data_IF_354140023721
#
_entry.id   IF_354140023721
#
_cell.length_a   1.000
_cell.length_b   1.000
_cell.length_c   1.000
_cell.angle_alpha   90.00
_cell.angle_beta   90.00
_cell.angle_gamma   90.00
#
_symmetry.space_group_name_H-M   'P 1'
#
loop_
_entity.id
_entity.type
_entity.pdbx_description
1 polymer ?
#
# COMPACT_ATOMS: atom_id res chain seq x y z
N UNK A 1 1.46 -11.08 32.76
CA UNK A 1 1.37 -11.40 31.11
C UNK A 1 1.87 -12.14 30.61
N UNK A 2 1.26 -13.61 30.02
CA UNK A 2 1.42 -14.49 29.51
C UNK A 2 2.77 -14.16 27.91
N UNK A 3 3.76 -14.40 28.29
CA UNK A 3 4.96 -14.34 27.71
C UNK A 3 4.98 -15.35 26.80
N UNK A 4 4.32 -14.71 25.53
CA UNK A 4 4.12 -16.40 24.24
C UNK A 4 5.77 -16.22 23.80
N UNK A 5 6.20 -17.61 24.02
CA UNK A 5 7.73 -17.87 23.88
C UNK A 5 7.90 -18.62 22.95
N UNK A 6 7.88 -18.03 21.50
CA UNK A 6 7.97 -19.09 20.28
C UNK A 6 9.16 -19.43 19.93
N UNK A 7 9.67 -20.55 20.13
CA UNK A 7 11.32 -20.69 19.78
C UNK A 7 11.07 -20.77 17.98
N UNK A 8 12.14 -19.99 17.57
CA UNK A 8 12.45 -19.66 16.23
C UNK A 8 12.41 -21.23 14.76
N UNK A 9 13.21 -22.18 16.26
CA UNK A 9 13.51 -23.60 15.42
C UNK A 9 12.42 -24.57 15.46
N UNK A 10 11.04 -23.96 16.14
CA UNK A 10 9.68 -24.80 16.08
C UNK A 10 8.88 -24.29 14.76
N UNK A 11 8.96 -22.80 14.45
CA UNK A 11 8.56 -21.93 13.36
C UNK A 11 9.58 -22.74 12.10
N UNK A 12 10.38 -22.45 11.59
CA UNK A 12 11.35 -23.24 10.99
C UNK A 12 10.86 -24.71 10.46
N UNK A 13 10.93 -25.53 11.10
CA UNK A 13 10.77 -26.56 11.44
C UNK A 13 9.04 -26.84 10.44
N UNK A 14 8.25 -26.42 11.35
CA UNK A 14 7.04 -25.96 10.78
C UNK A 14 7.01 -25.17 9.56
N UNK A 15 7.57 -24.45 8.96
CA UNK A 15 8.05 -24.24 7.25
C UNK A 15 7.92 -25.51 6.44
N UNK A 16 9.26 -26.07 6.88
CA UNK A 16 9.52 -27.47 6.77
C UNK A 16 9.00 -28.47 6.33
N UNK A 17 8.02 -28.43 7.09
CA UNK A 17 7.03 -29.69 7.24
C UNK A 17 5.65 -29.26 5.94
N UNK A 18 5.32 -28.12 6.04
CA UNK A 18 4.43 -27.39 5.26
C UNK A 18 5.34 -27.44 3.69
N UNK A 19 6.44 -27.21 3.71
CA UNK A 19 7.66 -26.92 2.34
C UNK A 19 7.28 -28.77 1.71
N UNK A 20 7.08 -29.59 2.57
CA UNK A 20 6.68 -31.11 2.56
C UNK A 20 5.61 -31.45 2.10
N UNK A 21 4.83 -31.14 2.43
CA UNK A 21 3.38 -31.12 1.86
C UNK A 21 2.98 -30.26 0.47
N UNK A 22 3.30 -29.10 0.65
CA UNK A 22 3.39 -28.25 -0.74
C UNK A 22 4.07 -29.26 -2.06
N UNK A 23 5.51 -30.20 -1.87
CA UNK A 23 6.03 -30.67 -2.59
C UNK A 23 5.32 -32.07 -2.85
N UNK A 24 4.52 -33.01 -1.98
CA UNK A 24 3.61 -33.66 -2.30
C UNK A 24 2.34 -33.59 -2.84
N UNK A 25 1.93 -32.49 -2.88
CA UNK A 25 0.72 -31.89 -3.11
C UNK A 25 0.72 -31.86 -4.82
N UNK A 26 1.85 -31.13 -5.37
CA UNK A 26 2.32 -31.08 -6.41
C UNK A 26 2.01 -32.23 -7.27
N UNK A 27 3.13 -32.75 -6.54
CA UNK A 27 3.45 -34.43 -7.16
C UNK A 27 2.24 -35.40 -7.43
N UNK A 28 1.30 -35.10 -6.39
CA UNK A 28 -0.32 -35.98 -6.63
C UNK A 28 -1.03 -34.84 -7.72
N UNK A 29 -1.02 -33.70 -8.23
CA UNK A 29 -1.52 -33.10 -8.85
C UNK A 29 -0.70 -33.02 -10.43
N UNK A 30 0.44 -33.12 -10.13
CA UNK A 30 0.91 -33.37 -11.82
C UNK A 30 0.55 -34.99 -12.22
N UNK A 31 0.71 -35.86 -11.11
CA UNK A 31 0.42 -37.08 -11.48
C UNK A 31 -1.12 -37.32 -12.09
N UNK A 32 -2.36 -36.46 -11.42
CA UNK A 32 -3.75 -36.44 -12.24
C UNK A 32 -4.00 -35.71 -13.07
N UNK A 33 -2.52 -34.54 -13.19
CA UNK A 33 -2.92 -33.96 -14.73
C UNK A 33 -3.59 -34.99 -15.91
N UNK A 34 -2.62 -35.51 -16.23
CA UNK A 34 -3.01 -36.41 -18.05
C UNK A 34 -4.37 -37.04 -17.34
N UNK A 35 -4.67 -37.94 -16.75
CA UNK A 35 -5.40 -38.92 -16.53
C UNK A 35 -6.61 -37.94 -16.47
N UNK A 36 -6.78 -36.61 -16.37
CA UNK A 36 -7.97 -35.71 -15.94
C UNK A 36 -8.61 -35.05 -17.03
N UNK A 37 -6.77 -34.44 -17.81
CA UNK A 37 -7.15 -33.84 -18.86
C UNK A 37 -7.49 -33.82 -19.76
N UNK A 38 -7.25 -35.68 -20.38
CA UNK A 38 -7.20 -36.02 -21.97
C UNK A 38 -8.76 -37.40 -21.69
N UNK A 39 -9.03 -37.08 -20.62
CA UNK A 39 -10.29 -38.27 -20.17
C UNK A 39 -10.82 -38.82 -21.88
N UNK A 40 -10.85 -40.32 -22.07
CA UNK A 40 -11.61 -40.64 -23.22
C UNK A 40 -13.41 -40.93 -23.33
N UNK A 41 -13.56 -40.31 -24.62
CA UNK A 41 -15.49 -40.42 -24.64
C UNK A 41 -15.69 -41.67 -23.97
N UNK A 42 -16.64 -42.03 -23.59
CA UNK A 42 -17.01 -42.79 -23.17
C UNK A 42 -17.99 -44.19 -23.99
N UNK A 43 -18.45 -43.46 -24.69
CA UNK A 43 -19.67 -43.29 -26.03
C UNK A 43 -19.28 -43.07 -27.05
N UNK A 44 -19.92 -43.09 -28.67
CA UNK A 44 -19.81 -42.47 -29.84
C UNK A 44 -20.95 -41.81 -29.94
N UNK A 45 -21.85 -41.43 -28.69
CA UNK A 45 -23.05 -40.78 -28.62
C UNK A 45 -22.47 -38.83 -28.31
N UNK A 46 -23.15 -37.49 -28.97
CA UNK A 46 -23.24 -36.29 -28.26
C UNK A 46 -23.07 -36.21 -26.64
N UNK A 47 -24.00 -37.26 -25.82
CA UNK A 47 -23.73 -36.53 -24.27
C UNK A 47 -22.48 -36.77 -23.95
N UNK A 48 -21.99 -38.62 -24.17
CA UNK A 48 -20.67 -38.51 -24.25
C UNK A 48 -19.49 -37.66 -24.53
N UNK A 49 -19.65 -37.13 -25.64
CA UNK A 49 -19.10 -35.88 -25.98
C UNK A 49 -18.87 -34.97 -25.13
N UNK A 50 -19.91 -34.25 -24.67
CA UNK A 50 -20.05 -33.21 -23.96
C UNK A 50 -19.74 -33.32 -22.49
N UNK A 51 -19.76 -34.48 -22.14
CA UNK A 51 -19.77 -35.14 -20.79
C UNK A 51 -18.14 -35.10 -20.62
N UNK A 52 -17.41 -35.47 -21.42
CA UNK A 52 -15.95 -35.92 -21.35
C UNK A 52 -15.64 -34.19 -21.78
N UNK A 53 -16.08 -33.59 -22.76
CA UNK A 53 -15.53 -32.02 -22.71
C UNK A 53 -15.92 -31.40 -21.25
N UNK A 54 -16.85 -31.20 -20.91
CA UNK A 54 -16.93 -30.65 -19.53
C UNK A 54 -15.38 -31.05 -18.55
N UNK A 55 -15.76 -32.51 -18.23
CA UNK A 55 -14.51 -32.66 -17.17
C UNK A 55 -12.90 -32.34 -17.86
N UNK A 56 -12.94 -32.05 -18.94
CA UNK A 56 -11.94 -31.84 -19.42
C UNK A 56 -11.54 -30.53 -19.55
N UNK A 57 -12.64 -29.46 -19.45
CA UNK A 57 -12.68 -27.86 -19.10
C UNK A 57 -12.21 -27.40 -17.45
N UNK A 58 -13.30 -28.57 -16.71
CA UNK A 58 -12.98 -28.48 -15.15
C UNK A 58 -11.28 -28.80 -14.53
N UNK A 59 -11.47 -29.86 -15.36
CA UNK A 59 -9.51 -30.70 -15.05
C UNK A 59 -8.56 -29.36 -15.20
N UNK A 60 -8.96 -28.33 -16.40
CA UNK A 60 -7.69 -27.12 -16.64
C UNK A 60 -8.41 -26.28 -15.76
N UNK A 61 -9.32 -26.20 -15.16
CA UNK A 61 -9.70 -24.68 -14.40
C UNK A 61 -9.08 -25.18 -13.21
N UNK A 62 -9.18 -26.55 -12.27
CA UNK A 62 -8.42 -27.00 -11.30
C UNK A 62 -7.27 -27.14 -11.57
N UNK A 63 -6.36 -27.28 -12.90
CA UNK A 63 -4.78 -27.39 -12.80
C UNK A 63 -4.12 -25.71 -12.69
N UNK A 64 -4.71 -24.70 -13.14
CA UNK A 64 -4.71 -23.37 -13.01
C UNK A 64 -4.87 -22.87 -11.93
N UNK A 65 -5.72 -23.03 -11.02
CA UNK A 65 -6.10 -23.09 -9.68
C UNK A 65 -5.11 -23.58 -8.85
N UNK A 66 -4.81 -25.41 -9.36
CA UNK A 66 -3.82 -26.05 -8.10
C UNK A 66 -2.37 -24.71 -8.44
N UNK A 67 -1.88 -24.43 -9.14
CA UNK A 67 -0.70 -23.96 -9.85
C UNK A 67 -0.46 -22.39 -8.47
N UNK A 68 -1.86 -21.51 -8.88
CA UNK A 68 -2.05 -20.00 -7.55
C UNK A 68 -2.03 -20.71 -6.68
N UNK A 69 -2.40 -22.07 -6.06
CA UNK A 69 -2.39 -22.20 -4.66
C UNK A 69 -1.11 -22.61 -4.39
N UNK A 70 -0.49 -23.07 -5.21
CA UNK A 70 1.36 -23.87 -4.56
C UNK A 70 2.22 -22.41 -4.67
N UNK A 71 1.90 -21.66 -6.13
CA UNK A 71 2.58 -20.17 -5.48
C UNK A 71 2.57 -19.18 -4.33
N UNK A 72 0.82 -19.40 -3.91
CA UNK A 72 0.71 -18.87 -2.81
C UNK A 72 1.12 -19.84 -1.67
N UNK A 73 1.27 -20.57 -1.59
CA UNK A 73 1.76 -21.98 -0.85
C UNK A 73 2.94 -21.66 -0.39
N UNK A 74 3.79 -21.72 -1.34
CA UNK A 74 5.43 -21.42 -1.59
C UNK A 74 5.84 -20.18 -0.70
N UNK A 75 4.82 -18.86 -1.21
CA UNK A 75 4.74 -17.62 -0.82
C UNK A 75 5.04 -17.56 0.83
N UNK A 76 3.83 -18.17 1.80
CA UNK A 76 3.67 -18.79 2.70
C UNK A 76 4.90 -18.95 3.57
N UNK A 77 5.40 -20.55 2.76
CA UNK A 77 6.35 -20.55 3.34
C UNK A 77 7.45 -20.22 3.39
N UNK A 78 7.92 -19.39 2.58
CA UNK A 78 9.03 -18.23 2.87
C UNK A 78 8.21 -17.27 3.64
N UNK A 79 7.10 -16.88 3.94
CA UNK A 79 7.11 -15.84 5.13
C UNK A 79 7.42 -16.74 6.42
N UNK A 80 7.38 -17.25 6.37
CA UNK A 80 7.27 -18.64 7.68
C UNK A 80 8.67 -18.71 8.25
N UNK A 81 9.29 -19.10 7.20
CA UNK A 81 10.98 -19.12 7.35
C UNK A 81 11.74 -17.58 7.35
N UNK A 82 11.30 -16.68 6.87
CA UNK A 82 11.45 -15.48 7.39
C UNK A 82 10.99 -14.88 8.70
N UNK A 83 10.03 -14.99 9.42
CA UNK A 83 9.62 -14.88 10.30
C UNK A 83 10.29 -15.43 11.78
N UNK A 84 10.73 -16.72 11.60
CA UNK A 84 11.74 -17.79 11.79
C UNK A 84 12.77 -16.62 12.32
N UNK A 85 13.38 -16.13 11.26
CA UNK A 85 14.84 -15.51 11.18
C UNK A 85 14.93 -13.83 11.81
N UNK A 86 13.53 -13.44 11.75
CA UNK A 86 12.78 -12.26 12.78
C UNK A 86 13.02 -12.63 14.06
N UNK A 87 12.55 -13.77 14.26
CA UNK A 87 11.96 -13.93 16.06
C UNK A 87 13.86 -14.24 16.35
N UNK A 88 14.80 -15.39 15.86
CA UNK A 88 16.22 -15.64 15.75
C UNK A 88 16.89 -14.66 16.49
N UNK A 89 16.73 -13.43 15.76
CA UNK A 89 17.40 -12.29 15.35
C UNK A 89 16.95 -10.99 16.79
N UNK A 90 15.72 -11.37 17.05
CA UNK A 90 15.06 -10.65 17.92
C UNK A 90 16.20 -11.17 19.52
N UNK A 91 15.95 -12.42 19.32
CA UNK A 91 16.43 -13.23 20.93
C UNK A 91 17.68 -12.42 20.66
N UNK A 92 18.79 -12.61 19.48
CA UNK A 92 20.15 -12.09 19.52
C UNK A 92 20.02 -10.48 19.95
N UNK A 93 19.47 -9.86 19.60
CA UNK A 93 19.03 -8.38 19.95
C UNK A 93 18.57 -7.95 21.29
N UNK A 94 18.27 -8.55 22.25
CA UNK A 94 17.76 -8.35 23.26
C UNK A 94 19.16 -8.49 24.19
N UNK A 95 19.76 -8.83 23.56
CA UNK A 95 21.48 -9.27 24.36
C UNK A 95 22.47 -7.87 24.25
N UNK A 96 21.82 -6.73 23.62
CA UNK A 96 22.22 -5.33 22.66
C UNK A 96 21.72 -4.28 22.40
N UNK A 97 21.98 -2.99 22.49
CA UNK A 97 20.92 -1.78 22.36
C UNK A 97 20.41 -1.30 21.34
N UNK A 98 19.02 -1.15 21.25
CA UNK A 98 18.37 -0.01 20.06
C UNK A 98 18.09 0.21 19.02
N UNK A 99 19.95 -0.21 18.28
CA UNK A 99 19.70 -0.09 16.96
C UNK A 99 19.57 -1.85 15.90
N UNK A 100 19.46 -2.41 17.28
CA UNK A 100 19.12 -4.34 16.97
C UNK A 100 17.51 -3.66 16.71
N UNK A 101 16.74 -3.22 17.76
CA UNK A 101 14.81 -2.80 17.71
C UNK A 101 14.98 -2.41 16.08
N UNK A 102 15.29 -1.69 16.02
CA UNK A 102 15.18 -1.60 14.77
C UNK A 102 15.40 -1.97 13.42
N UNK A 103 16.57 -2.58 13.29
CA UNK A 103 16.51 -3.47 12.25
C UNK A 103 15.37 -4.31 12.03
N UNK A 104 15.09 -4.91 13.98
CA UNK A 104 14.23 -6.09 14.06
C UNK A 104 12.86 -5.79 13.14
N UNK A 105 12.30 -4.62 14.25
CA UNK A 105 11.01 -3.81 13.42
C UNK A 105 11.02 -3.52 12.02
N UNK A 106 12.09 -3.27 10.87
CA UNK A 106 12.30 -3.26 10.13
C UNK A 106 12.34 -4.60 9.09
N UNK A 107 12.62 -5.23 9.60
CA UNK A 107 12.69 -7.00 9.07
C UNK A 107 10.89 -7.35 8.85
N UNK A 108 10.56 -7.31 10.39
CA UNK A 108 9.29 -7.70 10.50
C UNK A 108 8.11 -7.11 9.33
N UNK A 109 7.99 -5.60 9.42
CA UNK A 109 7.62 -5.07 8.70
C UNK A 109 7.93 -5.49 7.20
N UNK A 110 8.98 -5.50 6.64
CA UNK A 110 9.40 -6.49 5.41
C UNK A 110 8.64 -7.36 5.15
N UNK A 111 8.30 -8.63 5.74
CA UNK A 111 7.97 -9.92 5.57
C UNK A 111 6.16 -9.60 5.77
N UNK A 112 5.86 -9.07 6.20
CA UNK A 112 4.37 -9.02 6.91
C UNK A 112 3.90 -8.06 5.67
N UNK A 113 4.93 -6.96 5.02
CA UNK A 113 4.33 -5.96 3.83
C UNK A 113 4.56 -6.61 2.50
N UNK A 114 5.96 -7.70 1.83
CA UNK A 114 5.96 -8.32 1.33
C UNK A 114 5.15 -8.98 0.09
N UNK A 115 3.98 -9.57 0.31
CA UNK A 115 3.16 -10.21 -0.27
C UNK A 115 2.10 -9.09 -0.50
N UNK A 116 1.31 -8.09 0.37
CA UNK A 116 0.88 -7.29 -0.28
C UNK A 116 1.12 -6.07 -1.19
N UNK A 117 2.31 -6.13 -1.14
CA UNK A 117 3.60 -5.06 -1.75
C UNK A 117 3.50 -5.62 -3.23
N UNK A 118 3.84 -7.11 -3.21
CA UNK A 118 4.18 -7.65 -4.19
C UNK A 118 2.62 -7.55 -5.16
N UNK A 119 1.58 -8.06 -4.57
CA UNK A 119 0.17 -8.03 -5.85
C UNK A 119 -0.60 -6.68 -5.61
N UNK A 120 -0.48 -5.61 -4.54
CA UNK A 120 -1.22 -4.87 -4.27
C UNK A 120 -0.41 -3.47 -5.07
N UNK A 121 1.01 -3.07 -4.95
CA UNK A 121 1.79 -2.04 -4.72
C UNK A 121 1.53 -1.18 -3.63
N UNK A 122 1.03 -1.79 -2.26
CA UNK A 122 0.79 -1.32 -0.66
C UNK A 122 1.36 -1.85 0.37
N UNK A 123 2.19 -1.53 1.42
CA UNK A 123 2.31 -2.16 2.34
C UNK A 123 0.99 -2.56 3.21
N UNK A 124 0.53 -3.77 4.42
CA UNK A 124 -0.28 -3.82 4.93
C UNK A 124 -0.23 -2.85 5.91
N UNK A 125 1.15 -2.81 6.57
CA UNK A 125 1.39 -1.61 7.78
C UNK A 125 2.47 -0.45 7.19
N UNK A 126 2.29 0.26 7.24
CA UNK A 126 3.45 1.46 7.09
C UNK A 126 2.84 2.88 5.90
N UNK A 127 3.51 3.82 6.66
CA UNK A 127 3.45 5.02 6.43
C UNK A 127 3.37 5.07 4.31
N UNK A 128 2.95 5.66 3.71
CA UNK A 128 2.94 6.36 2.41
C UNK A 128 4.49 7.18 2.00
N UNK A 129 5.13 6.82 0.99
CA UNK A 129 5.90 7.83 0.62
C UNK A 129 5.99 8.87 0.29
N UNK A 130 6.70 9.85 1.01
CA UNK A 130 6.43 11.24 0.77
C UNK A 130 6.73 11.69 -1.39
N UNK A 131 6.23 12.71 -1.26
CA UNK A 131 6.51 13.26 -2.81
C UNK A 131 7.80 13.91 -3.10
N UNK A 132 8.29 14.17 -3.79
CA UNK A 132 10.16 14.81 -3.86
C UNK A 132 9.84 16.21 -3.62
N UNK A 133 10.72 16.66 -3.14
CA UNK A 133 10.59 18.29 -2.93
C UNK A 133 11.16 18.90 -4.44
N UNK A 134 10.62 19.90 -4.63
CA UNK A 134 10.31 20.38 -6.18
C UNK A 134 10.09 20.01 -7.10
N UNK A 135 9.35 18.86 -7.11
CA UNK A 135 8.98 17.75 -8.39
C UNK A 135 7.24 17.69 -8.44
N UNK A 136 6.62 18.45 -7.32
CA UNK A 136 5.12 18.62 -7.66
C UNK A 136 4.20 16.72 -7.52
N UNK A 137 5.25 16.25 -6.58
CA UNK A 137 5.50 14.73 -6.68
C UNK A 137 3.85 14.56 -5.68
N UNK A 138 3.46 13.36 -5.89
CA UNK A 138 1.89 13.55 -4.98
C UNK A 138 2.30 12.20 -4.22
N UNK A 139 1.85 12.20 -2.65
CA UNK A 139 2.45 11.25 -1.66
C UNK A 139 1.70 10.03 -1.95
N UNK A 140 2.29 9.16 -1.84
CA UNK A 140 2.14 7.50 -1.90
C UNK A 140 0.90 7.28 -0.89
N UNK A 141 -0.06 6.52 -1.58
CA UNK A 141 -0.96 5.85 -0.23
C UNK A 141 -0.41 5.17 0.83
N UNK A 142 -0.85 5.21 1.81
CA UNK A 142 -0.80 4.99 3.47
C UNK A 142 -1.07 3.27 3.35
N UNK A 143 -0.18 2.42 4.25
CA UNK A 143 -0.70 0.31 4.30
C UNK A 143 -2.22 0.73 4.86
N UNK A 144 -2.71 -0.79 4.11
CA UNK A 144 -4.32 -0.99 3.90
C UNK A 144 -4.90 -0.45 5.34
N UNK A 145 -3.94 -1.34 6.57
CA UNK A 145 -4.52 -1.40 7.56
C UNK A 145 -3.98 -0.54 8.65
N UNK A 146 -2.66 -0.07 8.60
CA UNK A 146 -2.42 0.92 9.24
C UNK A 146 -1.35 1.62 8.74
N UNK A 147 -1.32 2.95 8.66
CA UNK A 147 -0.53 3.81 8.08
C UNK A 147 -1.13 4.98 7.57
N UNK A 148 -0.41 6.45 8.08
CA UNK A 148 -1.03 7.59 7.38
C UNK A 148 -0.44 7.52 5.68
N UNK A 149 -1.07 8.45 4.92
CA UNK A 149 -1.30 9.00 3.50
C UNK A 149 0.35 9.68 3.43
N UNK A 150 1.28 8.97 2.62
CA UNK A 150 2.49 10.29 2.26
C UNK A 150 2.06 11.40 2.33
N UNK A 151 3.04 12.58 2.13
CA UNK A 151 2.94 13.79 1.67
C UNK A 151 2.99 14.18 0.59
N UNK A 152 2.05 15.02 0.12
CA UNK A 152 2.94 15.38 -1.83
C UNK A 152 4.04 16.25 -1.39
N UNK A 153 4.79 16.58 -2.39
CA UNK A 153 6.11 16.81 -2.62
C UNK A 153 5.91 18.41 -2.77
N UNK A 154 6.85 19.85 -2.82
CA UNK A 154 6.18 21.04 -3.37
C UNK A 154 6.49 20.85 -4.66
N UNK A 155 5.91 21.85 -5.37
CA UNK A 155 6.16 22.08 -7.07
C UNK A 155 7.63 22.68 -6.75
N UNK A 156 8.13 22.18 -8.29
CA UNK A 156 9.44 23.41 -8.66
C UNK A 156 8.73 24.64 -9.25
N UNK A 157 9.55 25.56 -10.07
CA UNK A 157 9.32 26.64 -10.69
C UNK A 157 8.09 26.05 -11.84
N UNK A 158 7.15 27.32 -11.48
CA UNK A 158 5.94 27.44 -12.36
C UNK A 158 5.09 25.54 -12.51
N UNK A 159 5.02 24.78 -11.20
CA UNK A 159 4.86 23.72 -11.21
C UNK A 159 4.00 23.52 -9.80
N UNK A 160 2.71 23.24 -9.35
CA UNK A 160 1.75 23.06 -8.22
C UNK A 160 2.63 21.93 -7.66
N UNK A 161 1.91 22.00 -6.51
CA UNK A 161 2.58 20.98 -5.11
C UNK A 161 1.43 19.88 -5.71
N UNK A 162 2.23 18.51 -5.01
CA UNK A 162 1.84 17.36 -4.93
C UNK A 162 0.78 17.33 -4.00
N UNK A 163 -0.26 16.30 -4.62
CA UNK A 163 -1.50 15.89 -3.59
C UNK A 163 -0.46 15.01 -2.28
N UNK A 164 -1.17 15.04 -0.98
CA UNK A 164 -1.37 14.26 0.03
C UNK A 164 -2.05 12.45 -0.55
N UNK A 165 -1.00 11.91 -0.17
CA UNK A 165 -1.95 10.15 -0.23
C UNK A 165 -2.39 10.32 0.97
N UNK A 166 -3.67 8.87 0.85
CA UNK A 166 -4.72 8.83 1.29
C UNK A 166 -4.20 7.63 2.22
N UNK A 167 -4.92 7.85 3.66
CA UNK A 167 -4.86 6.50 4.76
C UNK A 167 -5.37 5.69 4.13
N UNK A 168 -5.18 4.14 4.88
CA UNK A 168 -5.97 3.20 4.67
C UNK A 168 -7.35 2.75 5.58
N UNK A 169 -7.15 1.67 5.96
CA UNK A 169 -8.18 1.66 6.92
C UNK A 169 -8.06 2.45 8.53
N UNK A 170 -6.77 2.68 9.11
CA UNK A 170 -6.52 3.79 10.06
C UNK A 170 -5.34 4.36 9.68
N UNK A 171 -5.54 5.58 9.51
CA UNK A 171 -4.70 6.61 9.83
C UNK A 171 -5.31 7.84 8.96
N UNK A 172 -4.19 8.99 8.91
CA UNK A 172 -4.20 10.28 8.50
C UNK A 172 -3.80 10.33 6.83
N UNK A 173 -4.60 11.25 6.49
CA UNK A 173 -4.09 11.49 5.09
C UNK A 173 -2.76 12.52 5.08
N UNK A 174 -2.41 12.49 3.48
CA UNK A 174 -0.94 12.75 3.76
C UNK A 174 -1.51 14.59 3.21
N UNK A 175 -0.25 15.87 3.90
CA UNK A 175 -0.64 16.86 3.68
C UNK A 175 -0.54 17.08 2.40
N UNK A 176 -0.86 18.05 1.25
CA UNK A 176 -0.95 18.72 0.23
C UNK A 176 0.90 19.54 0.00
N UNK A 177 1.40 19.37 -1.10
CA UNK A 177 2.96 19.99 -1.19
C UNK A 177 2.19 21.41 -1.63
N UNK A 178 3.50 22.45 -1.05
CA UNK A 178 3.43 23.47 -1.63
C UNK A 178 3.27 24.07 -2.93
N UNK A 179 2.65 24.92 -3.88
CA UNK A 179 2.60 25.55 -4.72
C UNK A 179 4.19 25.94 -5.33
N UNK A 180 4.88 25.80 -6.64
CA UNK A 180 5.93 26.16 -6.79
C UNK A 180 5.94 27.67 -7.53
N UNK A 181 7.01 28.92 -6.98
CA UNK A 181 7.12 30.10 -7.22
C UNK A 181 6.82 30.09 -8.47
N UNK A 182 6.18 31.03 -9.60
CA UNK A 182 6.70 31.59 -11.10
C UNK A 182 6.26 32.57 -11.07
N UNK A 183 5.89 33.00 -12.46
CA UNK A 183 5.30 34.34 -12.85
C UNK A 183 4.12 34.73 -11.78
N UNK A 184 3.01 33.54 -11.81
CA UNK A 184 2.01 33.40 -11.04
C UNK A 184 2.45 32.40 -10.40
N UNK A 185 2.26 32.23 -9.33
CA UNK A 185 2.16 31.53 -8.05
C UNK A 185 1.72 30.08 -8.57
N UNK A 186 2.09 29.00 -8.31
CA UNK A 186 1.47 27.62 -8.61
C UNK A 186 0.49 26.80 -7.50
N UNK A 187 -0.66 26.19 -7.92
CA UNK A 187 -1.70 25.45 -7.02
C UNK A 187 -0.57 24.92 -5.88
N UNK A 188 -1.18 24.91 -4.46
CA UNK A 188 -0.83 23.84 -3.33
C UNK A 188 -1.39 22.72 -4.10
N UNK A 189 -0.74 21.51 -3.89
CA UNK A 189 -1.95 19.84 -3.66
C UNK A 189 -3.00 19.80 -2.71
N UNK A 190 -3.91 19.31 -2.95
CA UNK A 190 -4.60 18.75 -2.09
C UNK A 190 -3.99 18.27 -0.67
N UNK A 191 -4.72 17.63 0.31
CA UNK A 191 -4.52 16.93 1.05
C UNK A 191 -5.32 15.36 0.88
N UNK A 192 -4.49 14.32 1.31
CA UNK A 192 -4.68 13.11 1.04
C UNK A 192 -6.33 12.85 2.22
N UNK A 193 -6.80 11.76 1.63
CA UNK A 193 -8.01 11.13 2.80
C UNK A 193 -7.92 10.65 3.85
N UNK A 194 -8.53 10.77 4.89
CA UNK A 194 -8.44 9.89 5.88
C UNK A 194 -8.56 8.29 6.04
N UNK A 195 -8.10 7.71 7.07
CA UNK A 195 -8.71 6.42 7.16
C UNK A 195 -10.21 5.84 7.03
N UNK A 196 -10.65 4.56 6.47
CA UNK A 196 -12.12 4.26 6.46
C UNK A 196 -12.40 4.16 7.93
N UNK A 197 -11.65 3.49 8.78
CA UNK A 197 -12.28 3.66 10.00
C UNK A 197 -11.86 4.79 10.86
N UNK A 198 -10.67 5.34 10.80
CA UNK A 198 -10.72 6.24 12.01
C UNK A 198 -8.97 6.84 11.25
N UNK A 199 -9.27 8.08 11.23
CA UNK A 199 -8.11 9.37 11.11
C UNK A 199 -8.83 10.53 9.99
N UNK A 200 -7.63 11.77 9.84
CA UNK A 200 -8.25 12.48 9.75
C UNK A 200 -7.91 13.28 8.17
N UNK A 201 -8.44 13.73 7.44
CA UNK A 201 -8.53 14.03 6.51
C UNK A 201 -7.19 15.07 6.29
N UNK A 202 -6.03 14.84 5.19
CA UNK A 202 -4.50 15.85 5.40
C UNK A 202 -5.33 17.21 5.24
N UNK A 203 -4.11 18.05 5.50
CA UNK A 203 -4.42 19.95 5.03
C UNK A 203 -3.70 19.81 3.44
N UNK A 204 -4.67 20.79 3.01
CA UNK A 204 -4.12 20.90 2.16
C UNK A 204 -2.88 21.78 2.12
N UNK A 205 -1.96 21.84 0.65
CA UNK A 205 -1.02 22.71 0.83
C UNK A 205 -1.07 23.94 0.36
N UNK A 206 -0.06 25.44 0.41
CA UNK A 206 -0.05 26.55 0.62
C UNK A 206 -0.16 26.85 -1.32
N UNK A 207 -0.42 27.61 -1.53
CA UNK A 207 -0.26 27.95 -3.13
C UNK A 207 1.00 28.99 -2.72
N UNK A 208 1.73 28.53 -4.28
CA UNK A 208 3.29 29.00 -4.72
C UNK A 208 3.09 30.50 -4.44
N UNK A 209 4.47 31.26 -4.64
CA UNK A 209 4.55 32.89 -4.71
C UNK A 209 4.45 33.38 -5.83
N UNK A 210 4.11 34.23 -6.40
CA UNK A 210 3.89 34.78 -7.84
C UNK A 210 4.81 36.10 -7.38
N UNK A 211 5.98 35.92 -8.93
CA UNK A 211 7.18 36.84 -8.81
C UNK A 211 6.58 38.47 -9.04
N UNK A 212 5.44 38.28 -10.08
CA UNK A 212 5.52 39.62 -11.18
C UNK A 212 3.54 39.45 -10.96
N UNK A 213 3.18 38.00 -10.87
CA UNK A 213 1.69 38.33 -10.93
C UNK A 213 0.87 37.59 -9.52
N UNK A 214 0.05 36.96 -9.52
CA UNK A 214 -1.18 36.67 -8.80
C UNK A 214 -0.07 35.83 -8.14
N UNK A 215 -0.64 35.33 -6.71
CA UNK A 215 -0.12 34.12 -5.64
C UNK A 215 -0.93 33.31 -6.03
N UNK A 216 -0.43 31.73 -5.78
CA UNK A 216 -1.51 30.37 -6.37
C UNK A 216 -2.23 29.81 -5.15
N UNK A 217 -3.14 29.50 -5.43
CA UNK A 217 -4.17 29.64 -4.52
C UNK A 217 -3.90 27.97 -3.77
N UNK A 218 -4.40 28.46 -2.49
CA UNK A 218 -3.97 27.23 -2.14
C UNK A 218 -4.73 25.75 -1.86
N UNK A 219 -3.96 24.45 -2.18
CA UNK A 219 -4.72 23.42 -2.01
C UNK A 219 -6.01 22.90 -1.18
N UNK A 220 -7.01 22.43 -1.56
CA UNK A 220 -8.10 21.83 -0.51
C UNK A 220 -7.44 20.83 0.55
N UNK A 221 -8.52 20.56 1.43
CA UNK A 221 -8.03 20.07 2.97
C UNK A 221 -8.74 18.71 1.78
N UNK A 222 -8.28 17.61 2.84
CA UNK A 222 -8.51 15.94 2.48
C UNK A 222 -9.80 15.56 3.43
N UNK A 223 -11.04 14.92 2.73
CA UNK A 223 -11.76 14.59 3.52
C UNK A 223 -11.23 13.45 4.60
N UNK A 224 -12.07 13.28 5.98
CA UNK A 224 -12.29 11.90 6.54
C UNK A 224 -13.96 11.38 5.90
N UNK A 225 -13.08 10.08 5.76
CA UNK A 225 -14.28 9.40 5.24
C UNK A 225 -14.68 7.94 5.84
N UNK A 226 -14.09 8.02 7.39
CA UNK A 226 -14.02 6.95 8.05
C UNK A 226 -15.35 7.45 8.94
N UNK A 227 -15.21 6.35 9.86
CA UNK A 227 -16.54 6.56 11.29
C UNK A 227 -16.09 7.74 12.18
N UNK A 228 -14.94 7.74 12.22
CA UNK A 228 -14.48 8.63 13.03
C UNK A 228 -12.82 9.89 12.50
N UNK A 229 -13.16 11.03 12.58
CA UNK A 229 -12.00 11.57 12.04
C UNK A 229 -12.81 13.04 11.36
N UNK A 230 -12.12 14.34 11.06
CA UNK A 230 -12.21 15.29 11.05
C UNK A 230 -11.51 15.78 9.61
N UNK A 231 -12.03 16.56 8.63
CA UNK A 231 -11.99 16.77 7.44
C UNK A 231 -10.52 17.72 7.33
N UNK A 232 -9.61 17.59 6.98
CA UNK A 232 -8.33 18.65 6.93
C UNK A 232 -8.41 19.98 6.45
N UNK A 233 -7.61 20.77 6.57
CA UNK A 233 -7.57 22.60 6.35
C UNK A 233 -7.36 22.60 5.17
N UNK A 234 -8.06 23.70 4.81
CA UNK A 234 -7.62 24.10 3.34
C UNK A 234 -5.97 24.99 3.37
N UNK A 235 -5.50 25.20 2.13
CA UNK A 235 -4.18 25.37 2.39
C UNK A 235 -3.95 27.17 1.93
N UNK A 236 -3.34 27.91 2.73
CA UNK A 236 -3.05 29.18 2.43
C UNK A 236 -3.12 29.35 1.07
N UNK A 237 -3.55 30.63 0.71
CA UNK A 237 -3.01 31.04 -0.90
C UNK A 237 -1.62 31.94 -0.57
N UNK A 238 -0.77 31.45 -1.75
CA UNK A 238 0.49 32.15 -1.93
C UNK A 238 -0.19 33.77 -1.89
N UNK A 239 1.74 34.15 -1.63
CA UNK A 239 1.60 35.66 -1.74
C UNK A 239 1.96 36.67 -3.30
N UNK A 240 1.18 37.28 -3.36
CA UNK A 240 1.63 37.64 -4.81
C UNK A 240 2.86 38.95 -4.93
N UNK A 241 3.17 38.95 -6.31
CA UNK A 241 4.18 39.31 -6.61
C UNK A 241 4.52 40.94 -6.18
N UNK A 242 5.71 41.19 -5.97
CA UNK A 242 6.29 42.50 -5.42
C UNK A 242 5.97 43.76 -5.96
N UNK A 243 6.34 43.53 -7.27
CA UNK A 243 5.48 44.72 -8.87
C UNK A 243 4.50 45.17 -8.34
N UNK A 244 3.50 45.17 -7.16
CA UNK A 244 2.68 46.47 -7.34
C UNK A 244 1.13 45.86 -7.95
N UNK A 245 0.79 44.50 -8.50
CA UNK A 245 -0.04 44.26 -9.75
C UNK A 245 -0.46 42.75 -9.44
N UNK A 246 0.21 42.10 -8.48
CA UNK A 246 -0.36 41.15 -7.86
C UNK A 246 -1.34 40.87 -6.61
N UNK A 247 -1.95 39.91 -6.69
CA UNK A 247 -3.28 39.53 -5.65
C UNK A 247 -2.64 38.27 -4.70
N UNK A 248 -2.71 38.30 -3.29
CA UNK A 248 -2.39 36.90 -3.04
C UNK A 248 -3.49 35.87 -3.45
N UNK A 249 -2.91 34.90 -3.70
CA UNK A 249 -3.88 33.45 -3.89
C UNK A 249 -5.34 33.34 -2.87
N UNK A 250 -6.27 32.53 -3.54
CA UNK A 250 -7.19 32.28 -2.58
C UNK A 250 -7.09 30.91 -1.37
N UNK A 251 -7.41 30.71 -0.49
CA UNK A 251 -7.33 29.98 0.26
C UNK A 251 -8.14 28.55 -0.53
N UNK A 252 -7.31 27.45 -0.29
CA UNK A 252 -8.37 25.95 -0.29
C UNK A 252 -9.56 25.84 0.29
N UNK A 253 -10.42 25.18 0.11
CA UNK A 253 -11.64 24.96 0.80
C UNK A 253 -11.17 23.43 1.88
N UNK A 254 -11.66 23.59 3.40
CA UNK A 254 -11.89 22.72 3.89
C UNK A 254 -12.10 21.46 3.22
N UNK A 255 -11.87 20.24 4.14
CA UNK A 255 -12.18 18.78 3.83
C UNK A 255 -14.03 18.53 4.48
N UNK A 256 -14.02 17.62 3.99
CA UNK A 256 -15.19 17.15 5.25
C UNK A 256 -14.96 15.66 6.18
N UNK A 257 -15.94 16.46 7.03
CA UNK A 257 -15.53 15.43 8.28
C UNK A 257 -16.38 14.17 8.27
N UNK A 258 -15.97 13.04 8.80
CA UNK A 258 -16.75 11.38 8.97
C UNK A 258 -18.01 11.80 9.43
N UNK A 259 -18.61 10.48 9.26
CA UNK A 259 -19.92 10.02 9.80
C UNK A 259 -19.89 10.48 11.65
#
# INVERSE_FOLDING_TARGET
MSLLITSPATVAAAATHLAGIGSALSTANAAAAAPTTALSVAGADEVSVLIAALFEAYAQEYQALSAQALAFHDQFVQALNMGAVCYAAAETANATPLQALQTVQQNVLTVVNAPTQALLGRPIIGNGANGLPNTGQDGGPGGLLFGNGGNGGSGGVDQAGGNGGAAGLIGNGGSGGVGGPGIAGSAGGAGGAGGLLFGNGGPGGAGGIGTTGDGGPGGAGGNAIGLFGSGGTGGMGGVGGMGGVGNGGNAGNGGTAGL
#
